data_IF_382460847036
#
_entry.id   IF_382460847036
#
_cell.length_a   1.000
_cell.length_b   1.000
_cell.length_c   1.000
_cell.angle_alpha   90.00
_cell.angle_beta   90.00
_cell.angle_gamma   90.00
#
_symmetry.space_group_name_H-M   'P 1'
#
loop_
_entity.id
_entity.type
_entity.pdbx_description
1 polymer ?
#
# COMPACT_ATOMS: atom_id res chain seq x y z
N UNK A 1 -57.26 10.80 -25.44
CA UNK A 1 -57.50 12.25 -26.18
C UNK A 1 -57.67 11.67 -27.42
N UNK A 2 -56.91 10.81 -28.35
CA UNK A 2 -57.27 10.15 -29.59
C UNK A 2 -58.75 8.99 -29.99
N UNK A 3 -59.15 8.54 -28.72
CA UNK A 3 -60.13 7.83 -28.68
C UNK A 3 -61.48 8.59 -28.72
N UNK A 4 -61.22 9.24 -27.51
CA UNK A 4 -62.85 10.29 -27.62
C UNK A 4 -62.41 11.31 -28.79
N UNK A 5 -61.71 12.26 -29.42
CA UNK A 5 -62.15 12.64 -30.75
C UNK A 5 -62.59 11.80 -31.93
N UNK A 6 -62.07 10.47 -32.36
CA UNK A 6 -62.46 9.75 -33.05
C UNK A 6 -64.07 9.17 -32.67
N UNK A 7 -64.84 9.17 -31.79
CA UNK A 7 -65.95 8.94 -30.52
C UNK A 7 -66.61 10.13 -31.44
N UNK A 8 -65.94 11.56 -31.03
CA UNK A 8 -66.95 12.82 -31.17
C UNK A 8 -67.21 12.62 -32.84
N UNK A 9 -65.91 12.64 -33.76
CA UNK A 9 -66.11 12.67 -35.23
C UNK A 9 -67.18 12.07 -35.56
N UNK A 10 -67.64 10.67 -35.26
CA UNK A 10 -67.74 9.25 -35.56
C UNK A 10 -69.61 9.58 -35.29
N UNK A 11 -69.69 10.74 -33.78
CA UNK A 11 -70.96 10.62 -33.74
C UNK A 11 -71.92 11.76 -34.47
N UNK A 12 -71.48 12.97 -35.11
CA UNK A 12 -72.12 13.65 -36.12
C UNK A 12 -72.60 12.86 -37.17
N UNK A 13 -72.49 11.64 -37.67
CA UNK A 13 -72.57 10.74 -38.35
C UNK A 13 -73.40 9.65 -38.03
N UNK A 14 -74.10 10.03 -36.96
CA UNK A 14 -74.82 8.42 -36.11
C UNK A 14 -74.31 7.43 -35.72
N UNK A 15 -72.91 7.67 -35.81
CA UNK A 15 -72.37 6.19 -35.69
C UNK A 15 -71.89 6.11 -33.55
N UNK A 16 -72.45 5.19 -33.06
CA UNK A 16 -72.29 5.19 -31.45
C UNK A 16 -71.05 4.34 -31.50
N UNK A 17 -69.33 4.47 -30.79
CA UNK A 17 -68.34 4.35 -31.09
C UNK A 17 -68.52 3.51 -29.51
N UNK A 18 -68.35 2.21 -28.83
CA UNK A 18 -67.99 1.82 -27.47
C UNK A 18 -66.70 1.63 -27.32
N UNK A 19 -65.61 0.68 -28.36
CA UNK A 19 -64.29 1.06 -27.78
C UNK A 19 -63.61 0.82 -29.09
N UNK A 20 -62.55 1.71 -28.54
CA UNK A 20 -61.36 2.03 -30.01
C UNK A 20 -59.91 1.08 -29.61
N UNK A 21 -59.54 0.08 -30.56
CA UNK A 21 -58.26 -0.45 -30.42
C UNK A 21 -57.47 -0.06 -30.71
N UNK A 22 -56.39 -0.09 -30.66
CA UNK A 22 -54.78 0.67 -31.42
C UNK A 22 -53.98 -0.85 -31.55
N UNK A 23 -54.24 -1.48 -32.95
CA UNK A 23 -53.96 -2.68 -32.69
C UNK A 23 -52.48 -2.73 -33.47
N UNK A 24 -51.40 -1.80 -34.48
CA UNK A 24 -50.71 -1.81 -35.18
C UNK A 24 -49.38 -0.42 -34.95
N UNK A 25 -49.71 -0.04 -33.81
CA UNK A 25 -48.45 1.51 -33.59
C UNK A 25 -47.36 0.71 -33.49
N UNK A 26 -46.17 1.59 -34.67
CA UNK A 26 -45.10 1.28 -34.95
C UNK A 26 -44.20 2.30 -34.93
N UNK A 27 -42.94 2.91 -34.24
CA UNK A 27 -42.25 3.58 -34.71
C UNK A 27 -41.29 3.46 -35.79
N UNK A 28 -41.13 4.63 -35.90
CA UNK A 28 -39.81 4.19 -37.50
C UNK A 28 -38.97 3.31 -37.06
N UNK A 29 -38.40 2.78 -38.20
CA UNK A 29 -37.23 2.10 -38.16
C UNK A 29 -35.79 2.52 -37.46
N UNK A 30 -35.70 4.03 -38.21
CA UNK A 30 -34.73 5.23 -37.81
C UNK A 30 -34.75 5.91 -36.35
N UNK A 31 -35.90 5.38 -35.81
CA UNK A 31 -36.51 5.86 -34.39
C UNK A 31 -35.55 4.60 -33.17
N UNK A 32 -36.42 3.60 -34.00
CA UNK A 32 -35.93 2.35 -33.09
C UNK A 32 -34.22 1.63 -32.98
N UNK A 33 -33.57 1.95 -34.04
CA UNK A 33 -32.31 2.17 -34.17
C UNK A 33 -31.45 3.03 -33.28
N UNK A 34 -32.34 4.56 -33.45
CA UNK A 34 -31.26 5.38 -32.26
C UNK A 34 -31.49 5.14 -30.92
N UNK A 35 -32.71 4.60 -30.25
CA UNK A 35 -32.96 4.16 -29.04
C UNK A 35 -32.15 2.94 -28.47
N UNK A 36 -31.94 1.75 -29.42
CA UNK A 36 -30.87 0.96 -29.21
C UNK A 36 -29.51 1.30 -29.39
N UNK A 37 -28.99 2.00 -30.02
CA UNK A 37 -27.83 2.66 -30.29
C UNK A 37 -27.43 3.20 -28.72
N UNK A 38 -28.51 4.32 -28.05
CA UNK A 38 -28.48 4.71 -26.94
C UNK A 38 -28.63 4.26 -26.16
N UNK A 39 -29.10 2.94 -26.00
CA UNK A 39 -29.11 2.05 -24.52
C UNK A 39 -28.05 1.19 -24.29
N UNK A 40 -27.39 0.96 -25.70
CA UNK A 40 -26.33 -0.19 -26.20
C UNK A 40 -24.78 1.34 -25.51
N UNK A 41 -25.05 2.47 -26.01
CA UNK A 41 -23.66 3.47 -25.70
C UNK A 41 -24.14 3.65 -24.11
N UNK A 42 -25.40 3.67 -23.31
CA UNK A 42 -24.95 4.03 -22.17
C UNK A 42 -24.47 3.17 -21.31
N UNK A 43 -24.91 1.90 -21.69
CA UNK A 43 -24.17 0.61 -20.67
C UNK A 43 -23.11 0.11 -20.87
N UNK A 44 -22.17 0.62 -22.19
CA UNK A 44 -21.17 0.51 -22.54
C UNK A 44 -20.21 1.52 -21.81
N UNK A 45 -21.19 2.91 -21.39
CA UNK A 45 -20.48 3.66 -20.46
C UNK A 45 -20.60 3.21 -18.61
N UNK A 46 -21.65 2.91 -18.46
CA UNK A 46 -21.99 2.34 -17.46
C UNK A 46 -20.55 1.10 -17.45
N UNK A 47 -20.65 0.41 -17.90
CA UNK A 47 -19.34 -0.68 -17.66
C UNK A 47 -18.13 -0.36 -17.67
N UNK A 48 -17.78 0.79 -18.56
CA UNK A 48 -16.29 1.26 -18.72
C UNK A 48 -16.10 1.94 -17.28
N UNK A 49 -17.11 2.52 -16.65
CA UNK A 49 -17.23 2.96 -15.71
C UNK A 49 -16.82 2.38 -14.67
N UNK A 50 -17.63 0.99 -14.35
CA UNK A 50 -17.33 0.08 -13.09
C UNK A 50 -16.13 -0.39 -13.29
N UNK A 51 -15.52 -0.77 -14.66
CA UNK A 51 -13.77 -1.09 -14.85
C UNK A 51 -13.32 -0.17 -14.46
N UNK A 52 -13.40 1.03 -15.02
CA UNK A 52 -12.13 2.27 -14.07
C UNK A 52 -12.04 2.37 -12.23
N UNK A 53 -13.56 2.09 -11.97
CA UNK A 53 -13.90 2.11 -10.55
C UNK A 53 -13.12 0.52 -10.01
N UNK A 54 -12.74 -0.47 -10.24
CA UNK A 54 -12.11 -1.82 -10.08
C UNK A 54 -11.15 -1.50 -10.09
N UNK A 55 -10.33 -0.86 -11.41
CA UNK A 55 -8.90 -1.07 -11.80
C UNK A 55 -8.04 0.12 -10.33
N UNK A 56 -9.00 1.17 -10.14
CA UNK A 56 -8.65 2.14 -9.06
C UNK A 56 -8.85 1.49 -7.54
N UNK A 57 -9.65 0.48 -7.29
CA UNK A 57 -9.45 0.17 -6.18
C UNK A 57 -8.36 -1.04 -6.19
N UNK A 58 -8.39 -1.73 -7.14
CA UNK A 58 -6.68 -2.44 -7.31
C UNK A 58 -5.61 -1.53 -7.19
N UNK A 59 -5.71 -0.44 -7.88
CA UNK A 59 -4.10 0.12 -7.26
C UNK A 59 -4.14 0.33 -6.25
N UNK A 60 -5.29 1.18 -5.53
CA UNK A 60 -5.10 1.40 -3.96
C UNK A 60 -4.49 0.71 -3.11
N UNK A 61 -5.44 -0.38 -3.45
CA UNK A 61 -5.19 -1.68 -2.48
C UNK A 61 -3.19 -2.36 -2.32
N UNK A 62 -2.94 -2.18 -4.00
CA UNK A 62 -1.80 -2.24 -3.88
C UNK A 62 -0.66 -1.06 -3.31
N UNK A 63 -1.27 -0.49 -3.16
CA UNK A 63 -0.41 0.86 -2.88
C UNK A 63 -0.68 0.49 -1.41
N UNK A 64 -1.98 0.46 -0.47
CA UNK A 64 -1.70 0.28 0.59
C UNK A 64 -0.80 -0.97 1.46
N UNK A 65 -0.72 -2.11 0.38
CA UNK A 65 -0.36 -3.36 0.32
C UNK A 65 1.46 -2.82 0.45
N UNK A 66 1.95 -2.45 -0.40
CA UNK A 66 3.34 -2.03 -0.39
C UNK A 66 3.84 -1.07 0.60
N UNK A 67 3.09 -0.28 1.75
CA UNK A 67 3.45 0.87 2.42
C UNK A 67 2.84 -0.01 3.45
N UNK A 68 1.91 -0.82 3.90
CA UNK A 68 2.50 -2.10 5.07
C UNK A 68 3.13 -2.64 4.89
N UNK A 69 3.38 -3.54 4.04
CA UNK A 69 5.16 -4.06 4.16
C UNK A 69 6.09 -3.17 4.58
N UNK A 70 6.42 -2.06 3.69
CA UNK A 70 7.31 -1.22 4.23
C UNK A 70 6.98 -0.94 5.68
N UNK A 71 5.84 -0.62 6.63
CA UNK A 71 5.86 -0.21 7.52
C UNK A 71 6.29 -1.21 8.41
N UNK A 72 6.02 -2.65 8.22
CA UNK A 72 6.27 -4.30 8.96
C UNK A 72 7.63 -4.21 8.48
N UNK A 73 8.44 -3.84 7.59
CA UNK A 73 10.09 -4.40 7.70
C UNK A 73 10.68 -3.27 8.56
N UNK A 74 10.23 -1.72 8.75
CA UNK A 74 11.15 -0.86 9.54
C UNK A 74 10.64 -1.39 11.04
N UNK A 75 9.55 -1.54 11.19
CA UNK A 75 9.31 -2.18 12.44
C UNK A 75 9.97 -3.88 12.81
N UNK A 76 9.91 -4.30 12.10
CA UNK A 76 11.17 -6.05 12.56
C UNK A 76 12.28 -5.04 12.72
N UNK A 77 13.12 -4.58 11.45
CA UNK A 77 14.50 -4.48 11.88
C UNK A 77 14.67 -3.28 12.92
N UNK A 78 14.09 -2.57 13.49
CA UNK A 78 14.03 -1.69 14.75
C UNK A 78 13.76 -2.70 15.86
N UNK A 79 12.71 -3.55 15.82
CA UNK A 79 12.76 -4.61 17.56
C UNK A 79 14.47 -5.41 16.98
N UNK A 80 14.63 -6.16 15.94
CA UNK A 80 16.02 -6.62 16.18
C UNK A 80 17.07 -6.03 16.42
N UNK A 81 17.19 -4.53 16.41
CA UNK A 81 18.30 -3.23 16.52
C UNK A 81 18.32 -3.43 18.17
N UNK A 82 17.07 -3.05 18.44
CA UNK A 82 17.01 -3.00 20.11
C UNK A 82 17.17 -4.74 20.98
N UNK A 83 16.84 -5.50 20.39
CA UNK A 83 17.34 -6.63 20.96
C UNK A 83 18.72 -6.78 20.94
N UNK A 84 19.12 -6.75 20.03
CA UNK A 84 20.83 -6.74 19.77
C UNK A 84 21.14 -5.90 20.83
N UNK A 85 20.62 -4.67 20.88
CA UNK A 85 21.37 -3.36 21.75
C UNK A 85 21.07 -3.58 23.11
N UNK A 86 19.78 -4.31 23.30
CA UNK A 86 19.79 -5.16 25.22
C UNK A 86 20.38 -6.29 25.08
N UNK A 87 21.17 -7.51 24.03
CA UNK A 87 21.50 -8.27 24.73
C UNK A 87 23.27 -7.93 24.82
N UNK A 88 23.48 -6.92 23.52
CA UNK A 88 24.85 -6.25 23.83
C UNK A 88 25.07 -6.04 25.42
N UNK A 89 24.11 -5.02 26.24
CA UNK A 89 24.24 -4.34 27.02
C UNK A 89 24.18 -5.20 28.16
N UNK A 90 23.84 -6.31 28.51
CA UNK A 90 23.37 -7.41 29.40
C UNK A 90 25.20 -8.01 29.30
N UNK A 91 25.58 -8.83 28.11
CA UNK A 91 27.04 -9.34 27.81
C UNK A 91 27.67 -7.87 28.39
N UNK A 92 27.93 -6.75 28.18
CA UNK A 92 28.93 -5.87 28.71
C UNK A 92 28.85 -6.01 29.99
N UNK A 93 27.89 -6.36 31.04
CA UNK A 93 27.48 -6.48 31.96
C UNK A 93 28.29 -7.57 32.79
N UNK A 94 28.16 -8.89 32.21
CA UNK A 94 29.25 -10.12 32.65
C UNK A 94 30.62 -10.25 31.82
N UNK A 95 31.99 -9.46 31.82
CA UNK A 95 32.74 -9.73 31.19
C UNK A 95 33.07 -11.00 31.80
N UNK A 96 33.01 -11.54 32.49
CA UNK A 96 33.74 -12.90 33.22
C UNK A 96 32.65 -14.44 32.20
N UNK A 97 31.54 -13.85 31.77
CA UNK A 97 30.88 -14.71 31.07
C UNK A 97 31.28 -14.98 29.89
N UNK A 98 31.70 -13.94 29.21
CA UNK A 98 32.02 -13.96 27.94
C UNK A 98 33.41 -14.28 27.43
N UNK A 99 34.86 -14.17 28.57
CA UNK A 99 35.91 -14.94 28.68
C UNK A 99 35.27 -16.38 28.94
N UNK A 100 34.75 -16.80 30.08
CA UNK A 100 34.43 -18.51 30.04
C UNK A 100 33.40 -19.28 28.76
N UNK A 101 32.47 -17.90 27.95
CA UNK A 101 32.05 -18.87 27.25
C UNK A 101 33.02 -18.87 25.79
N UNK A 102 34.04 -18.05 25.52
CA UNK A 102 35.12 -18.09 24.54
C UNK A 102 35.82 -18.94 24.53
N UNK A 103 36.69 -19.52 25.85
CA UNK A 103 37.30 -20.79 26.70
C UNK A 103 36.49 -21.99 26.29
N UNK A 104 34.90 -21.99 26.29
CA UNK A 104 34.61 -23.65 26.41
C UNK A 104 34.36 -23.73 24.50
N UNK A 105 34.34 -22.61 24.50
CA UNK A 105 34.18 -22.71 22.57
C UNK A 105 35.40 -22.48 22.19
N UNK A 106 36.12 -22.49 22.43
CA UNK A 106 37.51 -22.40 21.91
C UNK A 106 37.93 -23.77 21.41
N UNK A 107 38.67 -24.31 20.32
CA UNK A 107 38.90 -24.98 19.54
C UNK A 107 40.52 -25.68 19.18
N UNK A 108 41.16 -25.02 20.69
CA UNK A 108 42.70 -24.74 20.83
C UNK A 108 43.73 -24.43 19.69
N UNK A 109 43.45 -23.93 19.21
CA UNK A 109 44.07 -23.15 17.79
C UNK A 109 44.38 -21.92 18.42
N UNK A 110 45.85 -21.22 18.15
CA UNK A 110 46.13 -20.30 18.85
C UNK A 110 47.40 -20.22 17.69
N UNK A 111 47.27 -19.02 17.15
CA UNK A 111 48.24 -18.02 16.20
C UNK A 111 49.09 -17.23 16.55
N UNK A 112 50.32 -17.80 16.95
CA UNK A 112 50.93 -17.15 18.17
C UNK A 112 52.07 -16.41 17.13
N UNK A 113 51.77 -15.18 16.97
CA UNK A 113 52.69 -14.07 17.08
C UNK A 113 53.35 -13.24 18.02
N UNK A 114 54.33 -13.63 18.73
CA UNK A 114 55.06 -13.16 19.52
C UNK A 114 54.58 -12.37 20.77
N UNK A 115 54.99 -13.05 21.77
CA UNK A 115 55.35 -12.48 23.15
C UNK A 115 53.93 -12.15 23.88
N UNK A 116 53.57 -13.03 24.94
CA UNK A 116 52.66 -12.96 25.94
C UNK A 116 51.41 -13.84 25.90
N UNK A 117 51.55 -14.91 26.64
CA UNK A 117 50.20 -15.79 27.04
C UNK A 117 48.97 -15.46 27.51
N UNK A 118 48.57 -14.60 26.37
CA UNK A 118 46.81 -14.57 26.51
C UNK A 118 46.53 -14.41 25.25
N UNK A 119 45.77 -15.61 24.97
CA UNK A 119 44.54 -15.52 23.57
C UNK A 119 43.60 -14.99 23.27
N UNK A 120 43.50 -13.81 23.45
CA UNK A 120 42.58 -12.77 23.40
C UNK A 120 43.23 -11.43 23.26
N UNK A 121 42.85 -11.01 21.70
CA UNK A 121 42.99 -9.77 21.19
C UNK A 121 42.34 -8.13 21.91
N UNK A 122 43.29 -7.71 23.34
CA UNK A 122 42.53 -6.49 23.90
C UNK A 122 42.38 -5.22 22.47
N UNK A 123 41.14 -5.39 22.72
CA UNK A 123 40.45 -4.08 21.68
C UNK A 123 40.81 -2.31 22.44
N UNK A 124 41.70 -1.81 21.38
CA UNK A 124 41.98 -0.38 22.04
C UNK A 124 40.59 0.43 22.47
N UNK A 125 40.63 0.61 23.49
CA UNK A 125 39.55 1.75 24.01
C UNK A 125 40.00 2.95 23.80
N UNK A 126 39.84 4.26 22.55
CA UNK A 126 40.24 5.26 22.29
C UNK A 126 39.47 6.11 23.89
N UNK A 127 40.02 6.64 25.18
CA UNK A 127 39.92 7.44 26.10
C UNK A 127 39.84 8.98 25.07
N UNK A 128 38.94 9.83 24.94
CA UNK A 128 38.82 11.02 23.83
C UNK A 128 39.17 11.31 25.40
N UNK A 129 40.33 11.90 25.91
CA UNK A 129 40.81 12.80 26.63
C UNK A 129 40.94 14.17 26.22
N UNK A 130 39.88 14.87 27.30
CA UNK A 130 39.82 16.53 27.03
C UNK A 130 41.31 16.69 27.33
N UNK A 131 41.72 17.91 26.48
CA UNK A 131 42.97 18.77 27.49
C UNK A 131 42.80 19.89 26.49
N UNK A 132 42.45 21.07 27.38
CA UNK A 132 41.97 22.54 27.25
C UNK A 132 43.19 23.10 27.76
N UNK A 133 43.03 24.45 26.89
CA UNK A 133 43.56 25.77 27.49
C UNK A 133 45.33 26.18 27.24
N UNK A 134 45.85 26.80 26.26
CA UNK A 134 46.78 28.16 26.48
C UNK A 134 47.35 28.91 25.15
N UNK A 135 46.63 30.01 24.44
CA UNK A 135 46.62 31.33 24.68
C UNK A 135 47.63 31.81 23.72
N UNK A 136 47.04 32.66 22.82
CA UNK A 136 47.54 33.53 22.22
C UNK A 136 49.24 34.18 22.59
N UNK A 137 49.82 35.02 21.56
CA UNK A 137 49.96 35.96 21.73
C UNK A 137 50.29 37.12 20.70
N UNK A 138 49.75 38.38 19.99
CA UNK A 138 49.44 39.09 19.65
C UNK A 138 51.03 39.27 18.68
N UNK A 139 50.85 40.09 17.23
CA UNK A 139 51.41 41.03 16.67
C UNK A 139 52.54 40.93 16.38
N UNK A 140 53.11 40.79 15.03
CA UNK A 140 53.45 42.64 14.55
C UNK A 140 53.20 42.42 12.82
#
# INVERSE_FOLDING_TARGET
MIAQTIADTLSARSIVVETVFITDFKFSQSFAIQVESKVVAFQKFLTEQNNLKAIQVVANQTVVQAQAAARANVAKSNGESQAIKITTVQLKKSPAYLQWLSIDRWNGHTYALGSGAFPFFQLPVRSLSQTQNQTLPQAR
#
